data_IF_026128749474
#
_entry.id   IF_026128749474
#
_cell.length_a   1.000
_cell.length_b   1.000
_cell.length_c   1.000
_cell.angle_alpha   90.00
_cell.angle_beta   90.00
_cell.angle_gamma   90.00
#
_symmetry.space_group_name_H-M   'P 1'
#
loop_
_entity.id
_entity.type
_entity.pdbx_description
1 polymer ?
#
# COMPACT_ATOMS: atom_id res chain seq x y z
N UNK A 1 23.49 20.41 -2.04
CA UNK A 1 23.04 18.88 -1.85
C UNK A 1 22.53 19.10 -0.09
N UNK A 2 21.40 18.54 0.37
CA UNK A 2 21.08 18.27 1.16
C UNK A 2 19.96 17.30 1.47
N UNK A 3 19.88 17.11 2.87
CA UNK A 3 19.29 15.64 3.38
C UNK A 3 18.13 15.12 2.46
N UNK A 4 17.39 15.99 1.83
CA UNK A 4 16.60 15.51 0.96
C UNK A 4 16.33 14.88 -0.41
N UNK A 5 17.46 16.02 -0.91
CA UNK A 5 18.46 15.87 -1.72
C UNK A 5 19.30 13.98 -2.10
N UNK A 6 19.49 14.15 -0.97
CA UNK A 6 20.35 13.00 -0.20
C UNK A 6 19.49 11.42 -0.47
N UNK A 7 18.15 11.94 0.09
CA UNK A 7 17.03 10.94 0.47
C UNK A 7 16.39 10.18 -0.93
N UNK A 8 16.19 11.24 -2.03
CA UNK A 8 16.15 11.20 -3.53
C UNK A 8 17.05 10.04 -4.35
N UNK A 9 18.45 11.02 -4.23
CA UNK A 9 19.45 10.06 -4.77
C UNK A 9 19.61 8.16 -4.38
N UNK A 10 19.55 8.49 -2.66
CA UNK A 10 20.06 6.84 -2.42
C UNK A 10 18.51 5.81 -3.08
N UNK A 11 17.27 6.35 -2.92
CA UNK A 11 16.36 5.79 -3.66
C UNK A 11 16.46 5.79 -4.88
N UNK A 12 16.87 6.52 -5.48
CA UNK A 12 16.86 5.73 -6.86
C UNK A 12 17.84 5.57 -7.73
N UNK A 13 19.24 5.72 -6.65
CA UNK A 13 20.43 4.75 -6.82
C UNK A 13 19.95 3.34 -7.01
N UNK A 14 19.27 2.87 -5.94
CA UNK A 14 19.16 1.57 -5.45
C UNK A 14 17.51 1.18 -6.13
N UNK A 15 17.35 1.56 -6.89
CA UNK A 15 16.25 1.29 -7.63
C UNK A 15 16.20 1.04 -9.04
N UNK A 16 17.67 1.76 -9.59
CA UNK A 16 18.48 0.87 -10.54
C UNK A 16 18.10 2.10 -11.73
N UNK A 17 17.83 3.44 -11.23
CA UNK A 17 17.41 3.94 -12.13
C UNK A 17 18.98 4.93 -12.42
N UNK A 18 20.05 4.96 -12.05
CA UNK A 18 20.88 6.20 -11.62
C UNK A 18 22.11 4.76 -12.97
N UNK A 19 22.39 3.22 -12.26
CA UNK A 19 23.62 2.64 -12.69
C UNK A 19 23.10 2.48 -13.85
N UNK A 20 23.78 1.67 -14.63
CA UNK A 20 23.69 0.38 -15.29
C UNK A 20 23.20 -0.58 -14.74
N UNK A 21 22.30 -1.47 -15.63
CA UNK A 21 21.95 -2.79 -15.01
C UNK A 21 23.49 -3.72 -14.17
N UNK A 22 24.59 -3.84 -15.16
CA UNK A 22 25.80 -4.88 -14.78
C UNK A 22 26.41 -3.81 -13.01
N UNK A 23 26.22 -3.15 -12.78
CA UNK A 23 27.16 -1.73 -11.80
C UNK A 23 25.60 -1.99 -10.83
N UNK A 24 24.48 -1.71 -10.96
CA UNK A 24 23.42 -1.98 -10.09
C UNK A 24 23.42 -3.58 -9.85
N UNK A 25 23.49 -4.17 -10.22
CA UNK A 25 23.38 -5.92 -9.79
C UNK A 25 24.74 -5.85 -8.56
N UNK A 26 26.37 -5.29 -9.15
CA UNK A 26 26.81 -5.28 -7.97
C UNK A 26 26.74 -4.22 -6.78
N UNK A 27 26.72 -3.12 -6.84
CA UNK A 27 25.52 -2.57 -6.41
C UNK A 27 25.13 -2.99 -4.56
N UNK A 28 23.44 -3.87 -5.52
CA UNK A 28 22.57 -4.45 -4.71
C UNK A 28 22.78 -5.97 -4.02
N UNK A 29 24.08 -6.50 -4.15
CA UNK A 29 24.45 -7.72 -4.20
C UNK A 29 25.34 -7.71 -3.17
N UNK A 30 25.01 -8.07 -1.93
CA UNK A 30 26.13 -8.43 -1.04
C UNK A 30 27.28 -9.29 -0.73
N UNK A 31 28.29 -8.80 -0.74
CA UNK A 31 29.55 -10.09 0.02
C UNK A 31 29.76 -9.75 1.38
N UNK A 32 30.37 -10.40 1.61
CA UNK A 32 31.30 -10.76 3.04
C UNK A 32 32.37 -9.57 2.71
N UNK A 33 32.91 -8.92 3.50
CA UNK A 33 33.98 -8.38 3.38
C UNK A 33 35.05 -8.93 3.46
N UNK A 34 35.86 -9.76 4.09
CA UNK A 34 36.48 -10.89 4.53
C UNK A 34 37.04 -11.72 3.25
N UNK A 35 36.37 -12.53 2.72
CA UNK A 35 35.99 -13.61 1.71
C UNK A 35 35.39 -13.48 0.66
N UNK A 36 34.77 -12.02 0.27
CA UNK A 36 33.94 -11.68 -0.91
C UNK A 36 32.82 -12.84 -1.26
N UNK A 37 32.30 -14.17 -0.16
CA UNK A 37 31.44 -14.94 -0.41
C UNK A 37 30.16 -13.92 -0.21
N UNK A 38 29.24 -14.75 -1.39
CA UNK A 38 27.65 -14.34 -1.02
C UNK A 38 27.47 -14.18 0.27
N UNK A 39 26.97 -12.90 0.73
CA UNK A 39 26.11 -12.93 1.63
C UNK A 39 24.63 -12.50 1.97
N UNK A 40 23.59 -12.40 3.17
CA UNK A 40 22.34 -11.88 3.21
C UNK A 40 22.93 -10.18 3.74
N UNK A 41 23.61 -9.71 4.31
CA UNK A 41 24.05 -8.61 4.98
C UNK A 41 26.01 -8.67 4.60
N UNK A 42 26.07 -7.38 4.58
CA UNK A 42 27.65 -7.19 3.94
C UNK A 42 28.20 -5.02 3.08
N UNK A 43 28.99 -6.12 2.23
CA UNK A 43 28.72 -4.40 1.39
C UNK A 43 28.55 -5.10 -0.50
N UNK A 44 27.85 -4.12 -1.20
CA UNK A 44 27.80 -4.53 -2.34
C UNK A 44 28.55 -3.31 -3.21
N UNK A 45 28.68 -2.64 -4.36
CA UNK A 45 29.65 -1.71 -4.54
C UNK A 45 29.47 -0.40 -3.75
N UNK A 46 30.28 0.15 -3.02
CA UNK A 46 30.19 1.19 -2.24
C UNK A 46 28.83 1.24 -1.07
N UNK A 47 28.19 0.45 -1.34
CA UNK A 47 27.09 0.68 -0.39
C UNK A 47 26.87 -0.41 0.44
N UNK A 48 26.74 0.08 2.01
CA UNK A 48 26.44 -1.18 3.03
C UNK A 48 24.62 -1.95 2.58
N UNK A 49 24.92 -3.50 2.64
CA UNK A 49 23.81 -4.05 3.07
C UNK A 49 23.17 -4.64 4.28
N UNK A 50 22.28 -4.49 4.95
CA UNK A 50 21.54 -4.88 6.18
C UNK A 50 20.44 -5.84 6.25
N UNK A 51 20.32 -6.72 7.30
CA UNK A 51 18.68 -7.31 7.32
C UNK A 51 18.50 -6.90 8.55
N UNK A 52 17.50 -6.62 8.70
CA UNK A 52 16.56 -6.64 10.24
C UNK A 52 15.42 -7.21 10.15
N UNK A 53 14.41 -7.73 11.61
CA UNK A 53 12.81 -8.19 10.98
C UNK A 53 12.26 -7.59 10.34
N UNK A 54 12.38 -6.34 9.93
CA UNK A 54 11.36 -5.51 8.93
C UNK A 54 12.17 -5.36 7.59
N UNK A 55 12.97 -6.31 7.13
CA UNK A 55 13.26 -6.73 6.34
C UNK A 55 14.89 -6.38 5.68
N UNK A 56 15.26 -6.17 4.09
CA UNK A 56 16.36 -5.99 3.82
C UNK A 56 16.53 -4.62 3.44
N UNK A 57 17.79 -3.37 4.24
CA UNK A 57 17.99 -2.59 4.00
C UNK A 57 19.39 -2.22 3.08
N UNK A 58 19.24 -1.07 2.08
CA UNK A 58 20.87 -0.38 1.96
C UNK A 58 21.20 0.67 2.37
N UNK A 59 22.31 0.83 2.18
CA UNK A 59 22.70 2.59 2.64
C UNK A 59 24.20 2.47 2.37
N UNK A 60 24.95 3.74 2.99
CA UNK A 60 25.41 4.27 3.18
C UNK A 60 25.65 5.15 4.45
N UNK A 61 27.05 5.39 4.72
CA UNK A 61 27.48 5.97 5.89
C UNK A 61 28.89 6.98 6.38
N UNK A 62 28.97 8.34 6.24
CA UNK A 62 29.98 9.11 6.22
C UNK A 62 30.22 9.69 7.87
N UNK A 63 31.56 9.18 8.34
CA UNK A 63 32.09 9.92 9.59
C UNK A 63 33.24 10.85 9.65
N UNK A 64 32.84 12.14 9.87
CA UNK A 64 34.30 12.53 10.49
C UNK A 64 34.00 13.63 11.57
N UNK A 65 35.08 14.08 12.31
CA UNK A 65 35.19 14.53 13.94
C UNK A 65 33.89 15.57 13.89
N UNK A 66 33.10 15.93 14.58
CA UNK A 66 32.28 16.61 14.59
C UNK A 66 30.79 16.34 13.93
N UNK A 67 31.05 15.50 12.92
CA UNK A 67 29.69 15.43 11.59
C UNK A 67 29.69 13.96 11.44
N UNK A 68 28.29 13.59 11.20
CA UNK A 68 28.02 12.39 10.68
C UNK A 68 26.27 12.19 9.66
N UNK A 69 26.70 11.19 8.89
CA UNK A 69 26.11 11.25 7.53
C UNK A 69 25.61 10.01 7.45
N UNK A 70 24.28 9.63 7.39
CA UNK A 70 23.59 8.22 6.79
C UNK A 70 22.24 8.13 5.98
N UNK A 71 22.79 7.73 5.06
CA UNK A 71 21.75 7.40 3.88
C UNK A 71 21.21 5.79 3.83
N UNK A 72 19.80 5.93 4.26
CA UNK A 72 19.70 3.83 4.01
C UNK A 72 18.31 4.45 2.94
N UNK A 73 17.74 3.33 2.51
CA UNK A 73 16.43 2.85 2.04
C UNK A 73 16.49 1.47 1.79
N UNK A 74 14.79 1.36 2.63
CA UNK A 74 14.48 0.37 2.55
C UNK A 74 13.58 -0.54 1.42
N UNK A 75 14.43 -1.59 1.43
CA UNK A 75 13.69 -2.55 0.04
C UNK A 75 12.30 -3.03 0.20
N UNK A 76 11.76 -3.39 1.18
CA UNK A 76 10.47 -3.82 1.32
C UNK A 76 9.55 -2.51 1.09
N UNK A 77 9.74 -1.36 1.89
CA UNK A 77 8.91 -0.11 1.91
C UNK A 77 9.25 0.79 1.03
N UNK A 78 10.12 0.53 0.43
CA UNK A 78 10.17 1.55 -0.55
C UNK A 78 10.51 2.79 -0.07
N UNK A 79 10.56 3.63 0.79
CA UNK A 79 11.42 4.66 1.65
C UNK A 79 12.75 4.72 1.75
N UNK A 80 12.86 6.06 1.67
CA UNK A 80 14.72 6.11 2.20
C UNK A 80 14.32 7.06 3.62
N UNK A 81 15.77 7.08 4.67
CA UNK A 81 15.88 8.41 5.00
C UNK A 81 17.24 8.51 4.49
N UNK A 82 17.69 10.05 5.13
CA UNK A 82 18.76 10.62 5.44
C UNK A 82 18.66 11.75 6.66
N UNK A 83 20.31 11.49 7.43
CA UNK A 83 20.42 12.30 8.31
C UNK A 83 21.51 12.68 8.73
N UNK A 84 21.88 13.88 9.15
CA UNK A 84 23.22 14.42 8.91
C UNK A 84 23.27 15.32 10.26
N UNK A 85 24.36 15.19 11.22
CA UNK A 85 23.85 15.17 12.65
C UNK A 85 25.42 16.32 12.83
N UNK A 86 25.42 16.62 13.78
CA UNK A 86 26.49 17.55 14.17
C UNK A 86 26.64 16.92 15.60
N UNK A 87 27.79 16.40 15.87
CA UNK A 87 27.85 15.75 17.28
C UNK A 87 29.17 15.95 18.00
N UNK A 88 29.31 16.27 19.14
CA UNK A 88 30.34 16.44 19.87
C UNK A 88 30.77 14.89 20.26
N UNK A 89 29.81 14.37 20.39
CA UNK A 89 29.95 12.76 21.13
C UNK A 89 30.50 11.45 19.76
N UNK A 90 31.45 11.27 20.24
CA UNK A 90 32.65 11.02 19.14
C UNK A 90 31.67 9.49 18.43
N UNK A 91 32.88 9.28 17.62
CA UNK A 91 32.52 7.97 16.18
C UNK A 91 32.30 7.22 16.53
N UNK A 92 31.41 6.36 17.37
CA UNK A 92 31.36 5.20 17.76
C UNK A 92 30.11 4.64 17.38
N UNK A 93 29.47 3.05 17.66
CA UNK A 93 28.86 2.33 16.88
C UNK A 93 27.00 3.03 17.54
N UNK A 94 26.92 4.26 18.22
CA UNK A 94 26.04 4.46 18.90
C UNK A 94 24.88 5.45 18.14
N UNK A 95 25.40 5.69 17.29
CA UNK A 95 24.99 6.68 16.13
C UNK A 95 24.24 5.77 14.97
N UNK A 96 24.93 4.60 15.18
CA UNK A 96 23.86 3.53 14.08
C UNK A 96 22.88 3.17 14.82
N UNK A 97 22.53 2.65 16.02
CA UNK A 97 21.49 2.57 17.09
C UNK A 97 20.63 3.32 17.22
N UNK A 98 20.89 4.76 16.75
CA UNK A 98 20.06 5.69 17.14
C UNK A 98 18.99 5.85 15.60
N UNK A 99 19.84 5.74 14.56
CA UNK A 99 19.23 5.71 13.13
C UNK A 99 18.60 4.29 12.96
N UNK A 100 18.88 3.30 13.47
CA UNK A 100 18.07 1.92 13.14
C UNK A 100 17.27 2.29 14.07
N UNK A 101 16.56 2.67 15.08
CA UNK A 101 15.36 3.02 16.22
C UNK A 101 14.83 4.22 15.32
N UNK A 102 15.23 5.05 14.92
CA UNK A 102 14.58 5.79 14.19
C UNK A 102 14.09 5.12 12.78
N UNK A 103 14.70 4.58 12.25
CA UNK A 103 14.13 3.69 10.91
C UNK A 103 13.16 2.79 11.29
N UNK A 104 13.33 1.82 12.44
CA UNK A 104 11.98 1.36 13.13
C UNK A 104 10.91 1.66 13.56
N UNK A 105 10.64 3.19 13.97
CA UNK A 105 9.49 4.13 14.51
C UNK A 105 9.18 4.54 13.36
N UNK A 106 9.25 5.07 11.89
CA UNK A 106 9.16 4.87 10.63
C UNK A 106 7.87 3.99 10.12
N UNK A 107 8.87 2.64 9.94
CA UNK A 107 8.04 1.66 9.59
C UNK A 107 6.60 1.25 10.59
N UNK A 108 6.73 1.62 11.57
CA UNK A 108 5.74 1.24 12.38
C UNK A 108 4.70 2.62 12.13
N UNK A 109 5.08 3.26 11.55
CA UNK A 109 4.26 4.17 11.27
C UNK A 109 3.24 4.04 10.12
N UNK A 110 4.52 3.91 9.19
CA UNK A 110 3.49 3.57 7.99
C UNK A 110 2.90 2.24 7.98
N UNK A 111 3.63 1.32 9.04
CA UNK A 111 2.69 -0.05 8.93
C UNK A 111 1.07 -0.08 9.47
N UNK A 112 0.95 1.31 10.53
CA UNK A 112 0.35 1.32 11.47
C UNK A 112 -0.75 2.19 10.35
N UNK A 113 -0.56 2.89 9.27
CA UNK A 113 -1.20 3.94 8.66
C UNK A 113 -1.93 3.04 7.24
N UNK A 114 -1.18 2.08 7.12
CA UNK A 114 -1.58 0.98 6.08
C UNK A 114 -2.77 0.43 6.44
N UNK A 115 -2.67 -0.66 7.81
CA UNK A 115 -3.71 -0.81 8.86
C UNK A 115 -4.61 -0.47 8.66
N UNK A 116 -4.78 0.86 9.22
CA UNK A 116 -6.22 2.07 9.25
C UNK A 116 -6.77 2.26 8.05
N UNK A 117 -6.26 1.97 6.66
CA UNK A 117 -6.33 2.05 5.78
C UNK A 117 -7.36 1.45 5.40
N UNK A 118 -6.66 -0.18 5.36
CA UNK A 118 -7.45 -1.60 5.01
C UNK A 118 -8.86 -1.90 6.32
N UNK A 119 -8.26 -1.18 7.73
CA UNK A 119 -9.11 -1.01 8.60
C UNK A 119 -10.87 -0.51 8.18
N UNK A 120 -10.43 0.39 7.12
CA UNK A 120 -11.05 1.88 6.95
C UNK A 120 -12.33 1.43 5.24
N UNK A 121 -11.24 0.60 4.64
CA UNK A 121 -12.03 -0.13 3.34
C UNK A 121 -12.82 -1.10 3.67
N UNK A 122 -12.39 -1.78 4.74
CA UNK A 122 -12.92 -3.12 5.59
C UNK A 122 -14.27 -2.58 5.80
N UNK A 123 -14.55 -1.66 6.82
CA UNK A 123 -15.50 -0.74 7.04
C UNK A 123 -16.45 -0.25 6.23
N UNK A 124 -16.28 0.55 4.90
CA UNK A 124 -16.78 0.95 3.73
C UNK A 124 -17.46 -0.52 3.26
N UNK A 125 -16.53 -1.70 3.07
CA UNK A 125 -17.96 -2.91 2.78
C UNK A 125 -18.55 -3.32 3.92
N UNK A 126 -18.32 -3.33 4.91
CA UNK A 126 -19.36 -3.64 5.90
C UNK A 126 -20.55 -2.76 6.27
N UNK A 127 -20.62 -1.91 5.89
CA UNK A 127 -21.34 -0.80 6.00
C UNK A 127 -22.57 -0.62 4.62
N UNK A 128 -21.93 -1.25 3.52
CA UNK A 128 -22.44 -1.55 2.71
C UNK A 128 -23.57 -2.30 2.44
N UNK A 129 -23.02 -3.72 3.06
CA UNK A 129 -23.44 -5.04 3.38
C UNK A 129 -24.79 -4.93 4.54
N UNK A 130 -24.53 -3.61 5.70
CA UNK A 130 -25.70 -3.38 6.27
C UNK A 130 -26.76 -2.34 5.69
N UNK A 131 -26.17 -1.90 4.63
CA UNK A 131 -27.38 -0.74 4.01
C UNK A 131 -28.41 -2.01 3.08
N UNK A 132 -27.49 -2.91 3.14
CA UNK A 132 -28.29 -3.53 1.66
C UNK A 132 -29.35 -4.56 2.04
N UNK A 133 -29.10 -5.06 3.00
CA UNK A 133 -29.49 -6.15 3.62
C UNK A 133 -30.71 -5.17 4.53
N UNK A 134 -30.75 -3.68 4.87
CA UNK A 134 -32.29 -3.19 4.73
C UNK A 134 -32.85 -2.66 3.86
N UNK A 135 -32.43 -3.04 2.73
CA UNK A 135 -33.01 -2.63 1.12
C UNK A 135 -32.51 -0.89 1.07
N UNK A 136 -31.43 -0.78 1.81
CA UNK A 136 -31.50 0.72 1.10
C UNK A 136 -30.55 1.31 0.39
N UNK A 137 -30.70 1.67 -0.79
CA UNK A 137 -30.03 1.45 -1.91
C UNK A 137 -29.17 3.09 -1.91
N UNK A 138 -30.06 3.84 -1.07
CA UNK A 138 -29.55 5.22 -1.17
C UNK A 138 -27.93 5.05 0.29
N UNK A 139 -28.15 4.39 0.87
CA UNK A 139 -26.96 4.54 2.08
C UNK A 139 -26.28 3.89 1.47
N UNK A 140 -26.33 2.49 0.41
CA UNK A 140 -25.70 1.08 0.05
C UNK A 140 -24.17 2.30 -1.21
N UNK A 141 -25.29 3.52 -1.67
CA UNK A 141 -24.31 4.28 -2.52
C UNK A 141 -23.37 5.47 -1.97
N UNK A 142 -23.08 5.39 -0.88
CA UNK A 142 -22.19 6.05 0.54
C UNK A 142 -20.97 5.67 -0.26
N UNK A 143 -20.71 4.65 -0.20
CA UNK A 143 -19.69 4.11 -0.55
C UNK A 143 -18.78 4.62 -1.63
N UNK A 144 -19.76 4.85 -2.92
CA UNK A 144 -19.17 5.38 -4.25
C UNK A 144 -18.78 6.65 -4.06
N UNK A 145 -17.65 6.93 -4.69
CA UNK A 145 -17.03 8.45 -4.85
C UNK A 145 -18.24 9.19 -5.80
N UNK A 146 -18.62 11.02 -5.15
CA UNK A 146 -20.08 11.28 -5.80
C UNK A 146 -19.56 12.07 -7.20
N UNK A 147 -19.22 10.96 -8.26
CA UNK A 147 -19.06 11.92 -9.36
C UNK A 147 -19.00 11.41 -10.39
N UNK A 148 -18.96 12.34 -11.98
CA UNK A 148 -19.11 11.35 -13.02
C UNK A 148 -17.77 10.53 -13.62
N UNK A 149 -16.77 10.81 -13.38
CA UNK A 149 -16.02 10.10 -13.34
C UNK A 149 -15.40 8.48 -12.57
N UNK A 150 -16.66 7.92 -11.98
CA UNK A 150 -16.66 6.91 -11.48
C UNK A 150 -17.41 5.62 -12.22
N UNK A 151 -17.13 4.52 -12.05
CA UNK A 151 -17.61 3.70 -12.95
C UNK A 151 -18.26 2.14 -12.33
N UNK A 152 -19.16 1.48 -13.28
CA UNK A 152 -19.32 0.22 -12.69
C UNK A 152 -18.86 -0.96 -13.92
N UNK A 153 -18.60 -1.80 -14.34
CA UNK A 153 -18.29 -2.98 -15.31
C UNK A 153 -19.04 -4.09 -14.44
N UNK A 154 -20.08 -4.59 -15.80
CA UNK A 154 -21.04 -5.95 -15.46
C UNK A 154 -21.09 -6.78 -16.93
N UNK A 155 -22.13 -7.74 -16.93
CA UNK A 155 -21.70 -8.60 -18.04
C UNK A 155 -22.39 -7.59 -18.95
N UNK A 156 -23.76 -6.31 -18.98
CA UNK A 156 -24.09 -6.03 -20.08
C UNK A 156 -23.43 -4.74 -20.23
N UNK A 157 -22.42 -4.47 -19.37
CA UNK A 157 -20.96 -3.44 -20.35
C UNK A 157 -20.87 -2.47 -19.03
N UNK A 158 -20.26 -1.40 -19.43
CA UNK A 158 -19.46 -0.21 -18.58
C UNK A 158 -21.04 0.85 -18.41
N UNK A 159 -21.21 1.64 -17.03
CA UNK A 159 -21.61 1.95 -16.26
C UNK A 159 -20.89 3.46 -16.43
N UNK A 160 -21.17 4.59 -16.66
CA UNK A 160 -20.56 6.08 -16.00
C UNK A 160 -21.05 6.51 -15.04
N UNK A 161 -20.74 6.95 -14.19
CA UNK A 161 -21.05 8.41 -13.27
C UNK A 161 -22.14 7.73 -12.31
N UNK A 162 -21.85 8.82 -10.95
CA UNK A 162 -22.89 8.13 -9.70
C UNK A 162 -24.15 8.30 -9.78
N UNK A 163 -24.88 9.24 -10.48
CA UNK A 163 -25.88 9.03 -10.91
C UNK A 163 -26.96 8.24 -11.63
N UNK A 164 -25.87 7.31 -12.65
CA UNK A 164 -26.38 6.27 -13.50
C UNK A 164 -25.99 5.25 -12.78
N UNK A 165 -25.22 5.04 -11.93
CA UNK A 165 -24.86 3.90 -11.02
C UNK A 165 -26.17 3.99 -10.59
N UNK A 166 -26.26 4.23 -9.49
CA UNK A 166 -26.93 4.76 -8.42
C UNK A 166 -28.94 4.16 -9.30
N UNK A 167 -29.18 4.57 -10.41
CA UNK A 167 -30.61 4.93 -11.35
C UNK A 167 -30.42 3.09 -11.53
N UNK A 168 -29.10 2.49 -12.18
CA UNK A 168 -28.89 0.85 -12.12
C UNK A 168 -29.42 0.35 -11.37
N UNK A 169 -28.69 0.80 -10.30
CA UNK A 169 -29.36 -0.30 -8.59
C UNK A 169 -30.70 -0.21 -8.42
N UNK A 170 -31.66 1.17 -8.61
CA UNK A 170 -32.26 1.27 -8.24
C UNK A 170 -33.61 0.30 -9.15
N UNK A 171 -33.27 0.38 -10.55
CA UNK A 171 -33.67 -0.47 -11.33
C UNK A 171 -33.63 -1.81 -11.47
N UNK A 172 -32.66 -2.44 -11.22
CA UNK A 172 -32.32 -3.61 -11.20
C UNK A 172 -32.46 -4.54 -9.68
N UNK A 173 -32.19 -4.07 -8.68
CA UNK A 173 -32.14 -4.32 -7.70
C UNK A 173 -33.60 -3.99 -6.31
N UNK A 174 -34.39 -3.93 -6.81
CA UNK A 174 -36.10 -3.71 -5.99
C UNK A 174 -35.96 -4.96 -5.09
N UNK A 175 -36.32 -4.53 -3.82
CA UNK A 175 -36.48 -4.87 -2.46
C UNK A 175 -36.15 -6.34 -2.75
N UNK A 176 -37.11 -6.93 -3.59
CA UNK A 176 -37.59 -8.34 -3.76
C UNK A 176 -36.47 -9.19 -4.85
N UNK A 177 -35.42 -8.42 -4.82
CA UNK A 177 -33.97 -8.99 -6.18
C UNK A 177 -33.14 -8.97 -5.07
N UNK A 178 -33.17 -8.41 -3.76
CA UNK A 178 -31.71 -7.86 -3.68
C UNK A 178 -31.14 -8.98 -2.68
N UNK A 179 -31.92 -10.26 -2.52
CA UNK A 179 -31.01 -11.22 -1.35
C UNK A 179 -30.42 -10.59 0.32
N UNK A 180 -30.19 -11.18 0.88
CA UNK A 180 -29.43 -10.90 1.61
C UNK A 180 -27.74 -11.33 1.63
N UNK A 181 -27.47 -10.22 1.40
CA UNK A 181 -25.82 -9.83 1.25
C UNK A 181 -24.55 -10.33 2.05
N UNK A 182 -23.80 -10.86 1.47
CA UNK A 182 -22.60 -11.17 2.18
C UNK A 182 -21.47 -11.06 1.76
N UNK A 183 -20.35 -10.27 2.09
CA UNK A 183 -18.76 -10.08 1.60
C UNK A 183 -18.39 -11.28 2.09
N UNK A 184 -17.55 -12.48 1.04
CA UNK A 184 -16.33 -12.86 1.73
C UNK A 184 -14.80 -13.09 0.56
N UNK A 185 -13.97 -13.89 1.20
CA UNK A 185 -12.90 -13.66 0.84
C UNK A 185 -11.93 -12.75 0.25
N UNK A 186 -12.15 -11.47 0.81
CA UNK A 186 -12.26 -10.60 0.32
C UNK A 186 -10.34 -9.79 0.53
N UNK A 187 -9.41 -10.03 -0.39
CA UNK A 187 -8.20 -9.52 -0.55
C UNK A 187 -7.86 -7.90 -0.80
N UNK A 188 -7.39 -7.26 0.10
CA UNK A 188 -6.76 -5.52 -0.41
C UNK A 188 -5.58 -5.73 -0.66
N UNK A 189 -4.83 -5.58 -2.04
CA UNK A 189 -4.17 -5.18 -3.06
C UNK A 189 -3.48 -3.55 -2.65
N UNK A 190 -2.54 -3.12 -2.18
CA UNK A 190 -1.96 -1.74 -2.21
C UNK A 190 -1.16 -1.39 -3.40
N UNK A 191 -1.70 -0.42 -4.28
CA UNK A 191 -1.38 0.12 -5.69
C UNK A 191 -0.28 1.35 -5.07
N UNK A 192 -1.04 2.23 -4.44
CA UNK A 192 0.13 2.90 -3.84
C UNK A 192 -0.64 3.40 -2.53
N UNK A 193 -0.11 5.16 -2.36
CA UNK A 193 -0.96 5.87 -0.99
C UNK A 193 -1.97 6.19 -1.02
N UNK A 194 -2.95 6.30 -1.83
CA UNK A 194 -3.86 6.71 -2.56
C UNK A 194 -4.78 5.79 -3.16
N UNK A 195 -4.22 4.71 -3.31
CA UNK A 195 -5.12 3.17 -4.35
C UNK A 195 -5.36 1.77 -3.68
N UNK A 196 -6.04 1.63 -3.54
CA UNK A 196 -6.23 -0.16 -3.25
C UNK A 196 -6.97 -0.97 -4.22
N UNK A 197 -6.39 -2.22 -4.93
CA UNK A 197 -7.34 -3.23 -5.43
C UNK A 197 -7.75 -3.87 -4.33
N UNK A 198 -9.24 -4.10 -4.42
CA UNK A 198 -9.68 -4.97 -3.88
C UNK A 198 -10.49 -5.95 -4.17
N UNK A 199 -9.88 -7.06 -4.12
CA UNK A 199 -11.16 -8.30 -5.03
C UNK A 199 -12.00 -8.96 -3.75
N UNK A 200 -12.95 -9.88 -4.05
CA UNK A 200 -13.74 -10.81 -3.11
C UNK A 200 -14.68 -11.44 -3.60
N UNK A 201 -15.31 -11.94 -2.61
CA UNK A 201 -16.81 -12.85 -3.38
C UNK A 201 -18.50 -12.32 -2.56
N UNK A 202 -18.73 -12.07 -3.68
CA UNK A 202 -20.35 -11.00 -2.94
C UNK A 202 -21.01 -12.62 -2.96
N UNK A 203 -22.29 -12.82 -1.90
CA UNK A 203 -23.05 -13.84 -1.83
C UNK A 203 -24.09 -13.46 -1.51
N UNK A 204 -25.41 -13.72 -2.07
CA UNK A 204 -27.33 -13.08 -2.20
C UNK A 204 -27.73 -14.85 -1.38
N UNK A 205 -28.12 -14.47 -0.33
CA UNK A 205 -29.16 -15.47 0.27
C UNK A 205 -30.75 -15.20 0.02
N UNK A 206 -31.65 -16.04 0.41
CA UNK A 206 -33.07 -15.56 -0.19
C UNK A 206 -33.79 -16.30 0.36
N UNK A 207 -34.31 -16.00 1.46
CA UNK A 207 -35.08 -16.70 2.34
C UNK A 207 -36.19 -17.99 1.39
N UNK A 208 -36.85 -17.54 0.72
CA UNK A 208 -38.21 -18.11 -0.41
C UNK A 208 -37.40 -19.08 -1.11
N UNK A 209 -35.96 -19.24 -1.62
CA UNK A 209 -35.30 -19.43 -2.41
C UNK A 209 -34.32 -20.47 -1.82
N UNK A 210 -34.42 -21.62 -1.97
CA UNK A 210 -32.67 -22.23 -2.31
C UNK A 210 -31.74 -22.55 -2.62
N UNK A 211 -32.10 -21.82 -3.91
CA UNK A 211 -30.91 -21.29 -4.58
C UNK A 211 -30.38 -20.23 -4.20
N UNK A 212 -28.97 -19.85 -3.76
CA UNK A 212 -28.56 -18.34 -3.47
C UNK A 212 -27.49 -17.97 -4.84
N UNK A 213 -27.08 -16.59 -4.93
CA UNK A 213 -26.48 -16.13 -5.77
C UNK A 213 -25.26 -15.52 -5.55
N UNK A 214 -24.50 -15.53 -5.65
CA UNK A 214 -22.59 -15.58 -5.42
C UNK A 214 -22.06 -15.22 -6.87
N UNK A 215 -20.83 -14.37 -6.79
CA UNK A 215 -19.77 -13.62 -7.46
C UNK A 215 -18.63 -13.29 -7.37
N UNK A 216 -17.89 -12.72 -7.91
CA UNK A 216 -16.85 -12.24 -7.58
C UNK A 216 -16.53 -10.74 -8.28
N UNK A 217 -15.87 -10.38 -7.31
CA UNK A 217 -16.02 -8.63 -7.52
C UNK A 217 -14.46 -8.07 -7.40
N UNK A 218 -13.95 -7.01 -8.45
CA UNK A 218 -13.35 -6.62 -8.53
C UNK A 218 -13.17 -4.93 -7.95
N UNK A 219 -12.64 -4.24 -7.14
CA UNK A 219 -12.95 -2.59 -6.79
C UNK A 219 -12.05 -2.08 -6.74
N UNK A 220 -11.41 -1.08 -7.54
CA UNK A 220 -10.77 0.05 -7.16
C UNK A 220 -11.11 1.48 -5.92
N UNK A 221 -10.33 1.24 -4.64
CA UNK A 221 -10.48 1.99 -3.79
C UNK A 221 -9.43 3.15 -4.25
N UNK A 222 -10.24 4.13 -3.96
CA UNK A 222 -9.99 5.44 -3.77
C UNK A 222 -9.23 5.94 -2.91
N UNK A 223 -8.47 7.17 -2.00
CA UNK A 223 -8.23 8.13 -0.65
C UNK A 223 -8.35 9.26 -1.12
N UNK A 224 -9.95 10.04 -1.02
CA UNK A 224 -10.47 11.47 -1.51
C UNK A 224 -10.23 11.90 -0.64
N UNK A 225 -9.93 12.80 0.07
CA UNK A 225 -9.78 13.66 1.31
C UNK A 225 -9.93 13.29 2.45
N UNK A 226 -9.21 11.88 2.18
CA UNK A 226 -8.85 11.21 3.57
C UNK A 226 -9.67 9.99 3.86
N UNK A 227 -10.87 9.87 2.99
CA UNK A 227 -11.57 9.03 3.20
C UNK A 227 -11.09 7.94 1.89
N UNK A 228 -11.71 6.50 2.13
CA UNK A 228 -11.86 5.60 0.75
C UNK A 228 -13.03 5.25 0.32
N UNK A 229 -12.90 5.51 -1.12
CA UNK A 229 -14.31 5.43 -1.93
C UNK A 229 -14.08 4.53 -3.32
N UNK A 230 -15.31 3.95 -3.38
CA UNK A 230 -15.24 3.11 -4.50
C UNK A 230 -15.50 3.78 -5.84
N UNK A 231 -14.18 3.54 -6.63
CA UNK A 231 -14.51 4.37 -7.63
C UNK A 231 -14.21 3.81 -9.34
N UNK A 232 -13.90 2.60 -9.30
CA UNK A 232 -14.62 1.37 -10.18
C UNK A 232 -14.88 0.59 -9.09
N UNK A 233 -15.87 -0.49 -9.93
CA UNK A 233 -16.40 -1.76 -9.29
C UNK A 233 -16.50 -2.44 -10.60
N UNK A 234 -16.27 -4.03 -10.47
CA UNK A 234 -16.54 -4.80 -11.43
C UNK A 234 -17.25 -5.91 -10.66
N UNK A 235 -18.30 -5.95 -11.37
CA UNK A 235 -18.98 -7.50 -10.49
C UNK A 235 -19.42 -8.57 -12.03
N UNK A 236 -19.55 -10.48 -11.06
CA UNK A 236 -19.89 -10.97 -12.60
C UNK A 236 -20.32 -12.24 -12.29
#
# INVERSE_FOLDING_TARGET
>A
TNAADLAHWIKYLHEGKILPPKWHGELIQPVNIHDGAPARSGYGLGCFVWENKEGIWWGHAGVMPGYLTQVEYSREYRFSIAMQVNTDQGMGMEHHALIQGFSARVIRFIQKGREADEVAIRANFSSQEACWNKRDIDCYMQAYWPSDSIRTVSRDGVTRGFSNIRANYLKYFPPEKMGALHFDNMTLTRLSDNYYYVTGRFNLHYEERSESVHGWFSVLMQKINGQWWMVSDHSG
#
